data_IF_718725256259
#
_entry.id   IF_718725256259
#
_cell.length_a   1.000
_cell.length_b   1.000
_cell.length_c   1.000
_cell.angle_alpha   90.00
_cell.angle_beta   90.00
_cell.angle_gamma   90.00
#
_symmetry.space_group_name_H-M   'P 1'
#
loop_
_entity.id
_entity.type
_entity.pdbx_description
1 polymer ?
#
# COMPACT_ATOMS: atom_id res chain seq x y z
N UNK A 1 -9.12 -21.24 17.55
CA UNK A 1 -9.61 -21.77 16.05
C UNK A 1 -8.71 -22.77 15.46
N UNK A 2 -9.36 -23.90 15.28
CA UNK A 2 -8.24 -24.85 14.34
C UNK A 2 -7.84 -24.12 12.86
N UNK A 3 -7.19 -23.87 12.43
CA UNK A 3 -6.48 -23.47 11.19
C UNK A 3 -6.46 -24.79 10.19
N UNK A 4 -6.93 -24.77 9.22
CA UNK A 4 -7.03 -25.44 7.83
C UNK A 4 -5.80 -25.62 7.71
N UNK A 5 -5.03 -27.54 7.46
CA UNK A 5 -3.94 -27.79 7.06
C UNK A 5 -3.28 -26.77 5.58
N UNK A 6 -4.02 -26.21 4.92
CA UNK A 6 -3.98 -25.75 3.79
C UNK A 6 -3.50 -23.78 4.06
N UNK A 7 -4.67 -23.76 5.05
CA UNK A 7 -4.17 -22.02 5.03
C UNK A 7 -3.09 -21.93 6.02
N UNK A 8 -2.73 -23.15 7.45
CA UNK A 8 -1.54 -22.99 7.70
C UNK A 8 -0.36 -23.15 6.53
N UNK A 9 -0.76 -23.97 5.75
CA UNK A 9 1.03 -24.21 4.62
C UNK A 9 0.96 -22.17 4.32
N UNK A 10 0.02 -21.76 3.66
CA UNK A 10 0.03 -20.55 3.61
C UNK A 10 0.43 -19.54 4.19
N UNK A 11 0.23 -19.34 5.39
CA UNK A 11 1.19 -18.94 6.55
C UNK A 11 2.50 -19.06 6.78
N UNK A 12 2.73 -20.32 6.37
CA UNK A 12 4.19 -21.04 6.48
C UNK A 12 5.06 -20.67 5.73
N UNK A 13 4.92 -20.55 4.27
CA UNK A 13 5.71 -20.17 3.15
C UNK A 13 5.63 -18.52 3.01
N UNK A 14 4.54 -17.96 3.19
CA UNK A 14 4.80 -16.47 3.72
C UNK A 14 6.08 -16.10 4.82
N UNK A 15 5.60 -16.68 5.76
CA UNK A 15 6.85 -16.84 6.78
C UNK A 15 8.63 -16.85 6.34
N UNK A 16 8.19 -18.29 5.61
CA UNK A 16 9.53 -18.64 4.79
C UNK A 16 9.96 -17.52 3.68
N UNK A 17 9.21 -17.20 3.25
CA UNK A 17 9.43 -16.25 2.00
C UNK A 17 10.16 -14.50 2.72
N UNK A 18 9.30 -14.33 3.36
CA UNK A 18 9.79 -13.43 4.43
C UNK A 18 11.39 -13.41 4.97
N UNK A 19 11.83 -14.23 5.70
CA UNK A 19 12.85 -14.45 5.87
C UNK A 19 13.81 -14.46 5.19
N UNK A 20 13.68 -15.56 4.23
CA UNK A 20 14.79 -15.57 3.39
C UNK A 20 15.13 -14.25 2.42
N UNK A 21 14.11 -13.66 2.06
CA UNK A 21 14.35 -12.41 1.31
C UNK A 21 15.12 -11.38 2.07
N UNK A 22 14.62 -11.21 3.20
CA UNK A 22 14.62 -10.17 4.35
C UNK A 22 16.66 -10.47 4.85
N UNK A 23 16.83 -11.81 5.53
CA UNK A 23 17.69 -11.97 6.32
C UNK A 23 18.64 -12.93 5.48
N UNK A 24 18.35 -13.52 4.49
CA UNK A 24 19.29 -14.78 4.07
C UNK A 24 19.72 -14.39 2.56
N UNK A 25 19.13 -13.53 2.10
CA UNK A 25 19.29 -12.83 0.67
C UNK A 25 19.67 -11.40 0.68
N UNK A 26 20.60 -11.97 -0.62
CA UNK A 26 21.42 -10.31 -1.19
C UNK A 26 20.06 -9.83 -2.66
N UNK A 27 19.78 -9.17 -2.21
CA UNK A 27 18.44 -8.80 -3.37
C UNK A 27 19.07 -7.63 -4.90
N UNK A 28 19.51 -8.61 -5.97
CA UNK A 28 19.94 -7.84 -6.88
C UNK A 28 19.18 -7.74 -7.91
N UNK A 29 17.63 -7.87 -7.90
CA UNK A 29 16.78 -7.14 -9.23
C UNK A 29 16.60 -5.55 -8.95
N UNK A 30 17.00 -4.60 -9.98
CA UNK A 30 17.15 -3.23 -9.38
C UNK A 30 15.44 -2.44 -9.84
N UNK A 31 14.33 -3.19 -10.15
CA UNK A 31 13.41 -3.17 -9.87
C UNK A 31 12.56 -3.37 -8.48
N UNK A 32 13.28 -4.35 -7.34
CA UNK A 32 12.80 -4.62 -6.26
C UNK A 32 13.27 -4.00 -5.16
N UNK A 33 12.57 -3.49 -4.21
CA UNK A 33 12.61 -3.33 -3.09
C UNK A 33 12.02 -3.72 -1.60
N UNK A 34 12.91 -3.46 -0.51
CA UNK A 34 12.33 -3.85 0.82
C UNK A 34 11.28 -2.74 1.46
N UNK A 35 10.00 -2.71 2.07
CA UNK A 35 9.26 -2.01 2.51
C UNK A 35 10.34 -1.37 3.86
N UNK A 36 9.97 -0.30 4.46
CA UNK A 36 10.83 0.22 5.96
C UNK A 36 9.26 -0.47 7.10
N UNK A 37 9.38 -0.56 7.94
CA UNK A 37 9.04 -0.87 9.26
C UNK A 37 7.52 0.12 9.20
N UNK A 38 7.92 1.26 9.28
CA UNK A 38 6.93 2.01 9.19
C UNK A 38 5.90 2.19 8.30
N UNK A 39 6.16 2.02 6.98
CA UNK A 39 5.37 1.98 6.28
C UNK A 39 4.39 0.28 5.81
N UNK A 40 5.02 -0.20 6.61
CA UNK A 40 4.12 -1.73 7.02
C UNK A 40 3.47 -1.65 8.17
N UNK A 41 3.53 -1.10 8.95
CA UNK A 41 2.63 -0.24 10.32
C UNK A 41 1.33 -0.42 9.44
N UNK A 42 1.26 0.38 8.23
CA UNK A 42 0.27 1.54 8.06
C UNK A 42 -0.73 0.30 6.37
N UNK A 43 0.16 -0.98 6.28
CA UNK A 43 -0.35 -1.73 4.97
C UNK A 43 -1.20 -2.23 5.35
N UNK A 44 -0.90 -3.14 6.25
CA UNK A 44 -2.73 -3.90 6.82
C UNK A 44 -3.24 -2.94 7.81
N UNK A 45 -4.18 -2.59 7.13
CA UNK A 45 -4.92 -1.78 8.08
C UNK A 45 -6.30 -1.54 7.19
N UNK A 46 -7.38 -1.53 7.96
CA UNK A 46 -8.98 -1.07 7.85
C UNK A 46 -9.07 -0.62 6.76
N UNK A 47 -8.54 0.33 6.15
CA UNK A 47 -8.48 0.96 5.01
C UNK A 47 -8.55 -0.12 3.68
N UNK A 48 -8.04 -1.68 3.61
CA UNK A 48 -8.14 -2.36 2.68
C UNK A 48 -9.32 -2.75 2.33
N UNK A 49 -10.14 -2.58 3.15
CA UNK A 49 -11.55 -2.81 3.11
C UNK A 49 -12.97 -1.61 2.84
N UNK A 50 -12.18 -0.61 2.50
CA UNK A 50 -13.27 0.28 2.48
C UNK A 50 -13.08 1.11 0.71
N UNK A 51 -14.43 1.50 0.53
CA UNK A 51 -14.40 2.30 -0.97
C UNK A 51 -14.55 3.91 -0.86
N UNK A 52 -13.69 4.23 -1.15
CA UNK A 52 -13.51 5.73 -1.39
C UNK A 52 -13.33 6.42 -2.70
N UNK A 53 -14.25 5.96 -3.39
CA UNK A 53 -14.24 6.80 -5.02
C UNK A 53 -15.05 7.85 -4.65
N UNK A 54 -14.15 8.74 -5.72
CA UNK A 54 -14.40 9.92 -6.25
C UNK A 54 -12.82 11.20 -5.86
N UNK A 55 -13.10 12.54 -5.42
CA UNK A 55 -11.46 13.03 -4.76
C UNK A 55 -12.20 13.14 -3.32
N UNK A 56 -10.63 14.13 -2.97
CA UNK A 56 -11.12 14.21 -1.01
C UNK A 56 -12.20 15.10 -1.28
N UNK A 57 -13.00 14.64 -0.16
CA UNK A 57 -14.25 15.53 0.49
C UNK A 57 -15.50 15.57 -0.86
N UNK A 58 -15.20 15.00 -1.75
CA UNK A 58 -16.38 14.35 -2.80
C UNK A 58 -16.18 12.72 -3.09
N UNK A 59 -16.77 12.24 -2.55
CA UNK A 59 -17.03 10.77 -2.60
C UNK A 59 -18.41 10.69 -2.45
N UNK A 60 -18.43 9.00 -3.57
CA UNK A 60 -19.35 8.93 -3.85
C UNK A 60 -20.28 7.99 -2.52
N UNK A 61 -18.96 7.17 -1.95
CA UNK A 61 -18.98 6.12 -0.60
C UNK A 61 -19.17 7.01 0.45
N UNK A 62 -19.26 6.76 1.96
CA UNK A 62 -19.84 7.27 3.09
C UNK A 62 -18.93 6.79 3.62
N UNK A 63 -18.44 7.25 4.84
CA UNK A 63 -17.34 6.96 5.79
C UNK A 63 -15.95 7.20 5.33
N UNK A 64 -15.86 7.84 4.54
CA UNK A 64 -13.88 8.32 4.31
C UNK A 64 -13.56 9.55 4.79
N UNK A 65 -14.19 9.99 6.22
CA UNK A 65 -13.53 10.84 6.92
C UNK A 65 -12.16 11.25 6.66
N UNK A 66 -11.23 9.71 7.74
CA UNK A 66 -10.22 9.52 7.62
C UNK A 66 -9.67 9.27 6.47
N UNK A 67 -9.76 8.57 5.36
CA UNK A 67 -9.63 8.45 4.36
C UNK A 67 -9.19 10.03 3.24
N UNK A 68 -10.13 10.81 3.27
CA UNK A 68 -10.25 12.15 2.73
C UNK A 68 -8.71 12.99 3.47
N UNK A 69 -8.76 13.05 4.52
CA UNK A 69 -7.60 13.62 5.66
C UNK A 69 -6.01 12.70 4.94
N UNK A 70 -6.40 11.72 4.71
CA UNK A 70 -4.82 10.81 4.85
C UNK A 70 -5.01 11.13 3.56
N UNK A 71 -5.60 11.14 2.03
CA UNK A 71 -5.12 11.61 0.95
C UNK A 71 -4.57 12.83 0.55
N UNK A 72 -5.23 13.74 0.81
CA UNK A 72 -5.09 15.03 0.77
C UNK A 72 -3.86 15.10 1.49
N UNK A 73 -3.28 15.13 2.29
CA UNK A 73 -2.12 15.10 3.00
C UNK A 73 -1.02 14.13 2.66
N UNK A 74 -1.38 12.81 1.53
CA UNK A 74 -0.19 12.46 0.85
C UNK A 74 0.20 13.12 -0.31
N UNK A 75 -1.45 13.56 -1.10
CA UNK A 75 -0.76 14.33 -2.01
C UNK A 75 -0.09 15.47 -2.48
N UNK A 76 -0.63 15.79 -1.42
CA UNK A 76 0.33 17.38 -0.61
C UNK A 76 1.86 17.16 -0.73
N UNK A 77 2.37 16.14 0.14
CA UNK A 77 3.62 15.41 0.42
C UNK A 77 4.26 15.17 -0.87
N UNK A 78 3.43 14.12 -1.41
CA UNK A 78 4.04 13.49 -3.12
C UNK A 78 4.61 14.75 -3.73
N UNK A 79 3.56 15.87 -3.73
CA UNK A 79 3.82 17.08 -4.56
C UNK A 79 4.65 18.04 -4.61
N UNK A 80 5.29 18.15 -3.17
CA UNK A 80 6.34 18.83 -2.30
C UNK A 80 7.19 17.83 -2.69
N UNK A 81 7.59 16.49 -2.52
CA UNK A 81 9.02 15.71 -2.58
C UNK A 81 9.01 15.45 -4.05
N UNK A 82 8.30 15.81 -4.85
CA UNK A 82 8.50 15.74 -6.27
C UNK A 82 8.51 17.13 -6.89
N UNK A 83 8.35 18.20 -6.39
CA UNK A 83 8.17 19.54 -6.85
C UNK A 83 7.47 19.59 -8.06
N UNK A 84 6.43 18.97 -7.47
CA UNK A 84 5.20 18.97 -9.10
C UNK A 84 4.30 20.15 -8.33
N UNK A 85 3.09 20.36 -9.06
CA UNK A 85 2.01 21.20 -9.16
C UNK A 85 1.00 20.31 -8.26
N UNK A 86 0.78 19.41 -8.86
CA UNK A 86 -0.06 18.83 -8.40
C UNK A 86 0.20 17.28 -7.97
N UNK A 87 -0.06 16.45 -7.52
CA UNK A 87 -0.01 14.93 -7.27
C UNK A 87 -0.96 13.83 -7.02
N UNK A 88 -1.53 12.76 -8.01
CA UNK A 88 -2.47 12.09 -7.39
C UNK A 88 -1.46 10.68 -6.94
N UNK A 89 -2.41 10.15 -5.25
CA UNK A 89 -1.78 8.73 -5.16
C UNK A 89 -2.64 7.46 -5.16
N UNK A 90 -3.31 8.02 -6.01
CA UNK A 90 -4.98 6.92 -6.48
C UNK A 90 -4.53 5.57 -7.34
N UNK A 91 -3.15 6.03 -8.20
CA UNK A 91 -3.04 5.05 -8.82
C UNK A 91 -2.19 3.45 -7.97
N UNK A 92 -2.73 2.72 -8.30
CA UNK A 92 -2.56 1.56 -7.51
C UNK A 92 -1.38 0.65 -8.26
N UNK A 93 -0.78 1.31 -9.26
CA UNK A 93 0.32 0.71 -10.16
C UNK A 93 0.50 1.25 -11.22
N UNK A 94 1.71 1.61 -11.57
CA UNK A 94 2.66 2.00 -12.50
C UNK A 94 1.86 2.20 -13.63
N UNK A 95 1.27 0.51 -14.15
CA UNK A 95 0.47 0.68 -15.37
C UNK A 95 -0.42 1.30 -15.52
N UNK A 96 -1.22 1.69 -14.15
CA UNK A 96 -2.37 2.77 -14.11
C UNK A 96 -2.33 3.73 -14.20
N UNK A 97 -1.37 4.62 -13.51
CA UNK A 97 -0.33 5.47 -13.52
C UNK A 97 0.01 6.53 -15.21
N UNK A 98 0.02 5.52 -15.57
CA UNK A 98 0.66 5.69 -17.06
C UNK A 98 -0.94 5.94 -18.37
N UNK A 99 -1.74 5.51 -17.83
CA UNK A 99 -2.78 5.30 -18.42
C UNK A 99 -3.89 6.74 -18.33
N UNK A 100 -3.75 6.87 -17.07
CA UNK A 100 -4.13 8.61 -16.39
C UNK A 100 -3.91 9.78 -17.42
#
# INVERSE_FOLDING_TARGET
MQVPPELQKVLDLTREQNRWRRTETINLIASENVMSPLAESVYMSDFMSRYAEGLPFKRYYQGTKYIDELEALTNQLLAEISKAKFADVRPIAGTIANAA
#
